data_IF_207328689269
#
_entry.id   IF_207328689269
#
_cell.length_a   1.000
_cell.length_b   1.000
_cell.length_c   1.000
_cell.angle_alpha   90.00
_cell.angle_beta   90.00
_cell.angle_gamma   90.00
#
_symmetry.space_group_name_H-M   'P 1'
#
loop_
_entity.id
_entity.type
_entity.pdbx_description
1 polymer ?
#
# COMPACT_ATOMS: atom_id res chain seq x y z
N UNK A 1 10.47 -24.38 25.32
CA UNK A 1 10.70 -22.95 24.99
C UNK A 1 11.61 -22.92 24.05
N UNK A 2 10.96 -23.40 22.64
CA UNK A 2 11.57 -22.98 21.87
C UNK A 2 11.31 -22.07 20.79
N UNK A 3 12.38 -21.30 21.05
CA UNK A 3 12.61 -19.59 20.19
C UNK A 3 12.17 -19.95 18.64
N UNK A 4 10.59 -19.26 18.35
CA UNK A 4 10.54 -18.56 17.06
C UNK A 4 12.18 -18.37 16.67
N UNK A 5 11.54 -18.20 15.16
CA UNK A 5 12.78 -18.41 14.60
C UNK A 5 12.67 -16.63 13.94
N UNK A 6 13.43 -15.83 14.40
CA UNK A 6 13.98 -14.75 14.11
C UNK A 6 13.47 -14.08 12.93
N UNK A 7 12.48 -12.93 12.25
CA UNK A 7 11.83 -12.52 11.24
C UNK A 7 12.66 -11.59 10.53
N UNK A 8 13.96 -12.13 10.92
CA UNK A 8 15.22 -11.50 10.66
C UNK A 8 15.83 -12.16 8.54
N UNK A 9 15.39 -13.24 8.38
CA UNK A 9 15.34 -13.99 7.38
C UNK A 9 14.37 -13.37 6.34
N UNK A 10 14.12 -12.45 6.15
CA UNK A 10 12.90 -11.70 5.17
C UNK A 10 13.63 -11.40 3.67
N UNK A 11 14.79 -11.69 3.76
CA UNK A 11 15.64 -11.90 2.22
C UNK A 11 15.10 -12.92 1.43
N UNK A 12 14.61 -13.93 1.65
CA UNK A 12 14.09 -15.02 0.68
C UNK A 12 12.58 -14.91 0.87
N UNK A 13 12.01 -13.69 0.50
CA UNK A 13 10.41 -13.90 0.47
C UNK A 13 10.28 -11.95 -0.07
N UNK A 14 11.22 -11.39 -0.93
CA UNK A 14 10.93 -11.15 -1.81
C UNK A 14 9.95 -11.11 -3.27
N UNK A 15 9.10 -10.43 -3.34
CA UNK A 15 7.95 -11.08 -4.70
C UNK A 15 8.85 -10.87 -5.92
N UNK A 16 8.78 -11.41 -7.22
CA UNK A 16 9.68 -11.86 -7.98
C UNK A 16 9.82 -10.58 -8.72
N UNK A 17 10.54 -10.06 -9.23
CA UNK A 17 11.03 -9.03 -10.11
C UNK A 17 10.04 -8.91 -11.14
N UNK A 18 9.54 -7.69 -12.12
CA UNK A 18 8.61 -7.16 -12.73
C UNK A 18 9.03 -7.38 -13.80
N UNK A 19 8.78 -7.34 -15.03
CA UNK A 19 9.54 -7.85 -16.40
C UNK A 19 10.21 -5.99 -16.78
N UNK A 20 9.35 -5.05 -16.44
CA UNK A 20 9.43 -3.43 -16.81
C UNK A 20 10.45 -3.03 -15.22
N UNK A 21 10.74 -3.63 -14.56
CA UNK A 21 11.40 -3.04 -13.46
C UNK A 21 12.80 -2.59 -13.83
N UNK A 22 13.81 -2.68 -14.83
CA UNK A 22 14.40 -2.04 -15.53
C UNK A 22 14.26 -0.77 -16.06
N UNK A 23 12.97 -0.36 -16.86
CA UNK A 23 12.55 0.76 -16.95
C UNK A 23 11.95 2.20 -16.07
N UNK A 24 11.36 1.66 -14.96
CA UNK A 24 11.08 2.06 -14.03
C UNK A 24 12.17 2.51 -13.20
N UNK A 25 13.35 1.61 -12.87
CA UNK A 25 14.61 2.00 -12.28
C UNK A 25 15.41 3.10 -12.89
N UNK A 26 15.08 2.98 -14.19
CA UNK A 26 16.31 4.19 -15.22
C UNK A 26 15.39 5.21 -15.12
N UNK A 27 14.24 5.61 -14.62
CA UNK A 27 13.79 6.65 -14.76
C UNK A 27 13.51 7.09 -13.45
N UNK A 28 13.74 6.49 -12.06
CA UNK A 28 13.80 6.84 -10.76
C UNK A 28 14.89 7.32 -11.00
N UNK A 29 16.00 6.57 -10.81
CA UNK A 29 17.86 6.63 -11.27
C UNK A 29 18.15 8.40 -11.81
N UNK A 30 17.59 8.15 -12.55
CA UNK A 30 17.95 9.60 -13.50
C UNK A 30 17.68 10.42 -13.21
N UNK A 31 18.25 11.84 -13.41
CA UNK A 31 18.13 13.41 -12.60
C UNK A 31 17.79 14.01 -13.80
N UNK A 32 16.56 14.70 -13.96
CA UNK A 32 16.17 16.05 -15.06
C UNK A 32 17.05 16.79 -14.40
N UNK A 33 17.96 17.36 -15.78
CA UNK A 33 18.47 18.60 -15.81
C UNK A 33 18.15 19.95 -16.65
N UNK A 34 18.95 20.86 -16.37
CA UNK A 34 18.14 22.45 -16.90
C UNK A 34 17.95 22.07 -17.90
N UNK A 35 17.16 22.54 -18.87
CA UNK A 35 17.71 22.82 -20.36
C UNK A 35 17.43 21.60 -21.41
N UNK A 36 16.55 20.43 -20.38
CA UNK A 36 17.12 19.33 -21.37
C UNK A 36 15.47 18.73 -22.44
N UNK A 37 14.42 19.44 -22.19
CA UNK A 37 13.07 19.44 -22.65
C UNK A 37 12.13 20.47 -22.09
N UNK A 38 11.11 20.68 -23.11
CA UNK A 38 9.73 21.71 -22.33
C UNK A 38 9.72 20.72 -21.48
N UNK A 39 8.65 21.26 -20.36
CA UNK A 39 7.86 20.91 -19.94
C UNK A 39 6.58 20.84 -20.16
N UNK A 40 6.13 19.00 -19.73
CA UNK A 40 4.71 18.94 -20.06
C UNK A 40 3.61 20.29 -19.18
N UNK A 41 2.24 20.39 -20.23
CA UNK A 41 1.00 21.18 -19.03
C UNK A 41 1.02 20.32 -17.90
N UNK A 42 1.21 21.54 -17.17
CA UNK A 42 0.16 21.05 -15.47
C UNK A 42 -0.92 20.19 -15.44
N UNK A 43 -1.84 20.69 -16.10
CA UNK A 43 -2.99 20.02 -16.12
C UNK A 43 -2.99 18.81 -16.63
N UNK A 44 -2.22 18.52 -18.02
CA UNK A 44 -2.15 17.06 -18.42
C UNK A 44 -1.15 16.13 -17.60
N UNK A 45 -0.26 16.60 -16.84
CA UNK A 45 0.08 15.33 -16.16
C UNK A 45 -0.22 15.16 -15.06
N UNK A 46 -1.39 16.12 -14.69
CA UNK A 46 -2.00 15.75 -13.40
C UNK A 46 -3.04 14.72 -14.45
N UNK A 47 -3.88 14.50 -15.39
CA UNK A 47 -4.76 14.39 -16.19
C UNK A 47 -4.14 12.34 -15.99
N UNK A 48 -2.95 12.34 -16.80
CA UNK A 48 -2.36 11.16 -16.86
C UNK A 48 -1.73 10.49 -15.29
N UNK A 49 -1.72 10.76 -14.50
CA UNK A 49 -1.59 10.51 -12.93
C UNK A 49 -2.72 10.21 -12.56
N UNK A 50 -3.69 10.97 -12.40
CA UNK A 50 -5.02 10.64 -12.36
C UNK A 50 -5.72 9.09 -12.50
N UNK A 51 -5.43 8.93 -13.87
CA UNK A 51 -5.76 8.20 -14.81
C UNK A 51 -4.89 6.46 -14.75
N UNK A 52 -3.62 6.57 -14.45
CA UNK A 52 -3.26 5.90 -13.86
C UNK A 52 -3.28 5.22 -12.71
N UNK A 53 -3.71 6.06 -11.46
CA UNK A 53 -4.11 5.66 -10.66
C UNK A 53 -5.83 4.97 -10.48
N UNK A 54 -6.50 5.12 -11.68
CA UNK A 54 -7.50 4.83 -11.70
C UNK A 54 -7.25 2.80 -12.08
N UNK A 55 -6.30 3.47 -13.36
CA UNK A 55 -5.87 1.82 -14.07
C UNK A 55 -5.27 1.29 -12.62
N UNK A 56 -4.40 1.53 -12.37
CA UNK A 56 -4.09 0.34 -10.84
C UNK A 56 -5.31 0.08 -9.91
N UNK A 57 -6.35 0.71 -9.35
CA UNK A 57 -7.23 0.60 -9.19
C UNK A 57 -7.78 -0.68 -9.33
N UNK A 58 -8.66 -0.43 -10.82
CA UNK A 58 -9.31 -1.54 -11.40
C UNK A 58 -9.08 -2.75 -12.44
N UNK A 59 -7.55 -2.59 -12.43
CA UNK A 59 -6.72 -3.83 -12.81
C UNK A 59 -6.78 -4.51 -11.88
N UNK A 60 -6.61 -6.17 -12.37
CA UNK A 60 -6.19 -7.45 -11.90
C UNK A 60 -4.91 -7.43 -12.09
N UNK A 61 -4.07 -6.82 -12.59
CA UNK A 61 -2.72 -7.05 -13.36
C UNK A 61 -2.30 -5.27 -13.02
N UNK A 62 -2.11 -4.46 -11.64
CA UNK A 62 -2.41 -3.27 -11.96
C UNK A 62 -0.61 -2.64 -11.78
N UNK A 63 0.22 -3.53 -11.35
CA UNK A 63 1.95 -3.16 -12.12
C UNK A 63 2.10 -3.21 -13.58
N UNK A 64 1.66 -4.25 -13.85
CA UNK A 64 1.45 -4.50 -15.65
C UNK A 64 0.90 -3.71 -16.27
N UNK A 65 -0.35 -3.02 -15.84
CA UNK A 65 -1.01 -1.75 -16.12
C UNK A 65 -0.13 -0.33 -15.99
N UNK A 66 0.64 -0.31 -14.89
CA UNK A 66 1.21 1.07 -14.79
C UNK A 66 2.65 0.89 -15.38
N UNK A 67 3.05 -0.13 -15.79
CA UNK A 67 4.68 -0.21 -16.36
C UNK A 67 5.02 0.34 -17.46
N UNK A 68 4.07 0.46 -18.36
CA UNK A 68 4.39 1.47 -19.82
C UNK A 68 4.07 3.13 -19.61
N UNK A 69 3.72 3.78 -18.54
CA UNK A 69 3.39 5.32 -18.23
C UNK A 69 4.03 5.65 -17.17
N UNK A 70 4.56 4.57 -16.38
CA UNK A 70 5.16 4.59 -15.31
C UNK A 70 6.48 5.93 -15.26
N UNK A 71 7.69 5.50 -15.97
CA UNK A 71 8.84 5.80 -16.23
C UNK A 71 8.41 7.13 -16.84
N UNK A 72 7.23 7.43 -17.83
CA UNK A 72 7.73 9.03 -18.74
C UNK A 72 6.36 10.00 -17.65
N UNK A 73 5.96 9.34 -17.12
CA UNK A 73 5.31 9.66 -15.43
C UNK A 73 6.46 10.52 -14.77
N UNK A 74 7.37 9.78 -14.21
CA UNK A 74 8.50 10.06 -13.21
C UNK A 74 9.06 10.85 -14.00
N UNK A 75 9.50 10.90 -15.30
CA UNK A 75 10.54 11.84 -16.18
C UNK A 75 9.97 13.44 -16.28
N UNK A 76 8.59 13.46 -16.28
CA UNK A 76 8.23 14.39 -17.18
C UNK A 76 7.24 15.37 -15.47
N UNK A 77 7.37 14.19 -14.39
CA UNK A 77 7.13 15.11 -12.94
C UNK A 77 8.26 15.92 -12.52
N UNK A 78 9.40 15.43 -12.57
CA UNK A 78 10.72 15.76 -12.31
C UNK A 78 11.16 16.62 -13.12
N UNK A 79 11.13 17.09 -14.61
CA UNK A 79 10.93 17.75 -15.69
C UNK A 79 9.86 19.05 -14.97
N UNK A 80 8.98 18.80 -14.74
CA UNK A 80 7.92 19.95 -14.34
C UNK A 80 8.35 20.74 -12.99
N UNK A 81 8.26 20.23 -11.68
CA UNK A 81 9.03 20.40 -10.54
C UNK A 81 10.60 21.27 -10.91
N UNK A 82 11.16 21.26 -11.88
CA UNK A 82 12.52 21.64 -12.27
C UNK A 82 12.54 23.26 -13.07
N UNK A 83 10.94 22.81 -13.75
CA UNK A 83 11.05 24.23 -14.89
C UNK A 83 10.07 25.61 -14.67
N UNK A 84 8.71 24.53 -13.48
CA UNK A 84 7.85 25.72 -13.83
C UNK A 84 8.34 26.63 -12.19
N UNK A 85 8.08 27.97 -12.22
CA UNK A 85 8.69 28.49 -10.90
C UNK A 85 7.06 29.22 -10.41
N UNK A 86 6.81 29.58 -9.24
CA UNK A 86 5.86 30.07 -8.52
C UNK A 86 5.18 29.11 -7.75
N UNK A 87 4.10 29.66 -7.90
CA UNK A 87 2.79 28.60 -7.71
C UNK A 87 2.60 27.57 -8.27
N UNK A 88 3.27 27.52 -9.87
CA UNK A 88 3.14 26.36 -11.02
C UNK A 88 4.21 25.19 -10.20
N UNK A 89 5.04 25.86 -9.81
CA UNK A 89 6.52 25.34 -9.41
C UNK A 89 5.57 24.10 -7.85
N UNK A 90 5.03 24.67 -7.12
CA UNK A 90 4.46 24.35 -6.00
C UNK A 90 3.70 23.10 -6.83
N UNK A 91 2.65 23.08 -7.49
CA UNK A 91 1.77 22.21 -7.94
C UNK A 91 2.49 21.47 -8.89
N UNK A 92 4.03 21.58 -9.34
CA UNK A 92 4.61 20.57 -9.97
C UNK A 92 5.24 19.90 -9.21
N UNK A 93 5.57 20.34 -7.81
CA UNK A 93 6.12 19.47 -6.81
C UNK A 93 5.13 18.49 -6.29
N UNK A 94 3.93 19.10 -5.79
CA UNK A 94 2.73 18.28 -5.14
C UNK A 94 2.63 17.49 -6.70
N UNK A 95 2.77 17.31 -7.81
CA UNK A 95 2.35 16.13 -8.56
C UNK A 95 3.73 14.81 -8.73
N UNK A 96 4.73 15.53 -8.64
CA UNK A 96 5.99 14.80 -8.35
C UNK A 96 5.75 13.76 -6.81
N UNK A 97 5.61 14.02 -6.11
CA UNK A 97 5.06 13.96 -4.80
C UNK A 97 4.14 12.11 -4.93
N UNK A 98 3.02 12.95 -5.37
CA UNK A 98 1.94 11.72 -5.75
C UNK A 98 2.45 10.67 -6.71
N UNK A 99 3.52 11.19 -8.20
CA UNK A 99 3.71 10.19 -8.82
C UNK A 99 4.90 9.33 -8.27
N UNK A 100 5.92 10.02 -7.23
CA UNK A 100 6.98 8.71 -6.79
C UNK A 100 6.12 8.13 -5.63
N UNK A 101 4.74 8.70 -4.84
CA UNK A 101 3.88 7.37 -3.86
C UNK A 101 3.43 6.34 -5.23
N UNK A 102 3.11 6.99 -6.44
CA UNK A 102 2.70 5.84 -6.94
C UNK A 102 3.87 4.87 -7.53
N UNK A 103 5.11 5.68 -7.81
CA UNK A 103 6.25 4.56 -8.23
C UNK A 103 6.30 3.36 -6.99
N UNK A 104 6.36 4.12 -5.67
CA UNK A 104 6.52 2.91 -4.24
C UNK A 104 5.57 2.21 -4.27
N UNK A 105 4.00 2.25 -4.90
CA UNK A 105 3.09 1.12 -4.85
C UNK A 105 3.29 0.11 -6.03
N UNK A 106 4.26 0.69 -7.00
CA UNK A 106 4.99 -0.49 -8.14
C UNK A 106 6.11 -0.94 -7.55
N UNK A 107 6.66 -0.48 -7.14
CA UNK A 107 8.27 -1.12 -6.48
C UNK A 107 8.27 -1.66 -5.56
N UNK A 108 7.38 -1.68 -4.68
CA UNK A 108 6.84 -2.83 -3.40
C UNK A 108 7.06 -3.72 -3.82
N UNK A 109 7.39 -5.02 -2.67
CA UNK A 109 7.81 -6.08 -2.78
C UNK A 109 8.01 -6.73 -3.58
N UNK A 110 9.83 -6.18 -4.70
CA UNK A 110 10.15 -6.28 -5.48
C UNK A 110 11.33 -6.55 -4.83
N UNK A 111 12.68 -7.13 -5.38
CA UNK A 111 14.01 -7.01 -5.18
C UNK A 111 14.53 -5.50 -5.29
N UNK A 112 14.04 -4.45 -4.98
CA UNK A 112 14.14 -3.60 -5.12
C UNK A 112 13.99 -2.41 -4.63
N UNK A 113 14.60 -3.00 -2.56
CA UNK A 113 14.48 -2.41 -1.70
C UNK A 113 15.22 -0.80 -1.50
N UNK A 114 16.27 -0.39 -2.39
CA UNK A 114 16.92 1.03 -2.66
C UNK A 114 16.14 1.70 -2.97
N UNK A 115 15.49 0.96 -4.23
CA UNK A 115 14.44 2.46 -5.02
C UNK A 115 13.20 2.71 -4.35
N UNK A 116 12.61 1.37 -3.27
CA UNK A 116 11.41 2.05 -2.35
C UNK A 116 11.70 3.00 -1.58
N UNK A 117 12.85 2.99 -0.64
CA UNK A 117 13.91 4.02 -0.13
C UNK A 117 14.02 5.31 -0.68
N UNK A 118 14.26 5.65 -2.09
CA UNK A 118 14.68 6.50 -2.95
C UNK A 118 13.25 7.04 -3.23
N UNK A 119 12.50 6.07 -3.71
CA UNK A 119 11.02 7.47 -4.01
C UNK A 119 10.68 8.03 -2.88
N UNK A 120 10.42 7.12 -1.49
CA UNK A 120 9.72 7.26 -0.50
C UNK A 120 10.31 8.87 0.46
N UNK A 121 11.49 8.88 0.31
CA UNK A 121 12.29 10.01 0.55
C UNK A 121 12.27 11.08 -0.58
N UNK A 122 12.31 10.73 -1.44
CA UNK A 122 12.09 12.39 -2.47
C UNK A 122 10.74 12.55 -2.91
N UNK A 123 9.78 11.87 -2.39
CA UNK A 123 8.15 11.83 -2.49
C UNK A 123 7.63 12.89 -1.25
N UNK A 124 8.39 13.12 0.31
CA UNK A 124 8.53 13.20 1.30
C UNK A 124 9.17 14.72 0.94
N UNK A 125 10.59 15.00 0.06
CA UNK A 125 11.01 16.49 -0.41
C UNK A 125 10.06 17.45 -0.92
N UNK A 126 9.56 16.82 -1.74
CA UNK A 126 8.70 17.04 -3.09
C UNK A 126 7.32 17.58 -2.03
N UNK A 127 6.63 17.13 -1.48
CA UNK A 127 5.72 17.47 -0.87
C UNK A 127 5.77 18.57 -0.14
N UNK A 128 7.08 18.45 0.78
CA UNK A 128 7.53 19.77 1.55
C UNK A 128 7.73 20.93 0.66
N UNK A 129 8.47 20.74 -0.23
CA UNK A 129 8.58 22.31 -1.40
C UNK A 129 7.22 22.81 -2.07
N UNK A 130 6.60 21.74 -2.32
CA UNK A 130 5.24 21.58 -2.88
C UNK A 130 4.10 23.21 -1.56
N UNK A 131 4.25 22.51 -0.61
CA UNK A 131 3.78 23.36 0.96
C UNK A 131 2.41 22.74 0.02
N UNK A 132 1.95 21.77 -0.25
CA UNK A 132 0.14 20.86 0.18
C UNK A 132 0.49 20.56 1.10
N UNK A 133 -0.54 20.66 2.17
CA UNK A 133 -0.79 19.77 3.52
C UNK A 133 -1.38 18.54 3.00
N UNK A 134 -1.93 18.11 2.01
CA UNK A 134 -2.26 17.03 1.76
C UNK A 134 -1.43 16.55 1.07
N UNK A 135 -0.57 16.65 0.11
CA UNK A 135 1.05 16.50 -0.26
C UNK A 135 1.83 15.57 0.43
N UNK A 136 1.75 16.48 1.78
CA UNK A 136 2.74 16.07 3.18
C UNK A 136 1.85 15.03 3.38
N UNK A 137 0.95 14.66 3.48
CA UNK A 137 0.33 13.79 4.61
C UNK A 137 0.29 12.62 3.68
N UNK A 138 0.44 12.38 2.21
CA UNK A 138 0.07 11.14 1.55
C UNK A 138 1.51 10.97 1.52
N UNK A 139 2.65 12.07 1.15
CA UNK A 139 4.01 11.49 1.15
C UNK A 139 4.45 10.77 2.46
N UNK A 140 3.88 11.40 3.77
CA UNK A 140 4.34 10.79 5.12
C UNK A 140 3.48 9.49 5.51
N UNK A 141 2.33 9.15 4.64
CA UNK A 141 1.56 8.19 5.00
C UNK A 141 2.10 6.72 4.52
N UNK A 142 3.39 6.93 3.33
CA UNK A 142 3.70 6.18 2.71
C UNK A 142 5.43 5.70 3.24
N UNK A 143 5.63 7.03 3.92
CA UNK A 143 6.65 6.68 4.72
C UNK A 143 6.94 5.92 5.68
N UNK A 144 5.79 6.30 6.65
CA UNK A 144 5.40 5.77 7.83
C UNK A 144 5.02 3.55 7.36
N UNK A 145 4.71 3.78 6.34
CA UNK A 145 4.54 2.54 5.64
C UNK A 145 6.12 1.61 6.02
N UNK A 146 6.78 2.57 5.36
CA UNK A 146 8.07 1.70 4.99
C UNK A 146 9.13 1.88 6.51
N UNK A 147 9.08 2.53 7.14
CA UNK A 147 9.81 2.58 8.39
C UNK A 147 8.88 1.14 9.20
N UNK A 148 7.63 1.08 8.85
CA UNK A 148 7.32 -0.26 9.71
C UNK A 148 7.18 -1.32 9.09
N UNK A 149 7.50 -1.37 8.02
CA UNK A 149 7.59 -2.40 7.06
C UNK A 149 9.28 -3.04 7.09
N UNK A 150 10.13 -2.26 7.59
CA UNK A 150 11.95 -2.33 8.13
C UNK A 150 12.28 -2.75 9.09
N UNK A 151 11.06 -2.68 10.19
CA UNK A 151 10.71 -3.01 11.67
C UNK A 151 11.16 -1.77 12.86
N UNK A 152 11.46 -0.59 12.06
CA UNK A 152 11.54 0.65 12.78
C UNK A 152 10.52 1.45 13.49
N UNK A 153 9.19 0.39 14.37
CA UNK A 153 8.36 1.00 14.84
C UNK A 153 8.14 2.45 15.44
N UNK A 154 9.74 2.48 16.31
CA UNK A 154 9.34 3.97 17.19
C UNK A 154 9.72 5.19 16.18
N UNK A 155 10.67 4.70 15.24
CA UNK A 155 10.22 6.22 13.97
C UNK A 155 9.08 6.32 13.29
N UNK A 156 8.55 4.86 13.00
CA UNK A 156 7.72 5.02 11.99
C UNK A 156 6.16 5.76 13.01
N UNK A 157 5.92 5.17 14.35
CA UNK A 157 5.68 5.67 15.22
C UNK A 157 5.24 7.61 15.45
N UNK A 158 6.78 7.91 15.46
CA UNK A 158 7.14 9.77 15.29
C UNK A 158 6.52 10.37 14.80
N UNK A 159 7.14 9.52 12.65
CA UNK A 159 6.05 9.72 12.30
C UNK A 159 4.69 9.77 11.83
N UNK A 160 4.25 8.99 12.00
CA UNK A 160 2.96 9.27 12.18
C UNK A 160 2.30 10.23 12.92
N UNK A 161 2.43 10.06 14.20
CA UNK A 161 2.05 10.95 15.18
C UNK A 161 2.29 12.67 15.13
N UNK A 162 3.30 12.89 14.59
CA UNK A 162 3.55 14.41 13.80
C UNK A 162 3.02 14.99 12.80
N UNK A 163 2.51 13.79 11.75
CA UNK A 163 1.72 14.47 10.38
C UNK A 163 0.12 14.23 11.16
N UNK A 164 0.17 13.28 12.36
CA UNK A 164 -1.91 13.51 12.85
C UNK A 164 -1.58 14.85 13.77
N UNK A 165 -0.77 15.19 14.17
CA UNK A 165 -0.91 16.57 15.07
C UNK A 165 -0.91 17.60 14.11
N UNK A 166 0.27 17.63 13.06
CA UNK A 166 0.24 18.75 12.00
C UNK A 166 -0.95 19.10 11.11
N UNK A 167 -1.60 17.78 10.67
CA UNK A 167 -3.10 17.90 10.15
C UNK A 167 -4.73 17.95 11.30
N UNK A 168 -4.57 18.10 12.16
CA UNK A 168 -5.48 17.75 12.89
C UNK A 168 -6.23 19.51 12.76
N UNK A 169 -5.99 20.58 12.99
CA UNK A 169 -6.09 22.37 12.88
C UNK A 169 -6.86 22.04 11.60
N UNK A 170 -6.64 21.07 10.57
CA UNK A 170 -7.12 21.25 9.04
C UNK A 170 -8.36 20.06 9.07
N UNK A 171 -8.33 19.19 9.63
CA UNK A 171 -9.09 17.99 9.33
C UNK A 171 -11.15 18.64 9.76
N UNK A 172 -10.49 19.26 10.91
CA UNK A 172 -12.21 19.88 11.53
C UNK A 172 -13.27 20.07 11.17
N UNK A 173 -12.53 21.15 9.28
CA UNK A 173 -13.15 22.26 8.69
C UNK A 173 -12.80 21.67 6.97
N UNK A 174 -12.20 20.39 7.20
CA UNK A 174 -11.81 20.26 5.76
C UNK A 174 -12.99 19.68 4.89
N UNK A 175 -12.70 19.63 3.36
CA UNK A 175 -13.25 18.88 2.70
C UNK A 175 -13.10 17.44 2.90
N UNK A 176 -13.63 16.08 1.91
CA UNK A 176 -13.99 14.52 2.16
C UNK A 176 -12.47 14.41 2.05
N UNK A 177 -10.90 14.96 1.91
CA UNK A 177 -9.64 14.32 1.21
C UNK A 177 -8.53 14.72 2.25
N UNK A 178 -8.32 15.83 2.65
CA UNK A 178 -7.90 15.94 4.30
C UNK A 178 -8.09 15.06 5.53
N UNK A 179 -9.61 15.44 5.50
CA UNK A 179 -9.95 14.26 6.58
C UNK A 179 -9.96 13.07 6.04
N UNK A 180 -10.44 12.44 5.34
CA UNK A 180 -9.35 10.99 4.61
C UNK A 180 -7.78 10.53 5.29
N UNK A 181 -7.20 11.94 4.68
CA UNK A 181 -5.36 11.29 5.26
C UNK A 181 -5.49 11.39 6.36
N UNK A 182 -6.21 12.39 7.37
CA UNK A 182 -5.98 12.20 8.41
C UNK A 182 -6.14 11.07 9.50
N UNK A 183 -7.54 10.48 8.63
CA UNK A 183 -7.41 9.34 9.39
C UNK A 183 -7.24 8.35 9.14
N UNK A 184 -6.79 7.93 7.95
CA UNK A 184 -5.41 7.11 6.82
C UNK A 184 -4.19 7.11 8.30
N UNK A 185 -3.79 8.01 8.01
CA UNK A 185 -2.42 7.99 9.64
C UNK A 185 -3.03 7.71 10.66
N UNK A 186 -4.08 8.10 11.54
CA UNK A 186 -5.02 7.03 12.67
C UNK A 186 -4.52 5.57 12.41
N UNK A 187 -5.20 4.86 11.06
CA UNK A 187 -5.16 3.67 11.20
C UNK A 187 -3.43 3.49 10.90
N UNK A 188 -2.51 3.80 10.18
CA UNK A 188 -1.13 3.48 9.95
C UNK A 188 -0.72 3.40 11.74
N UNK A 189 -0.93 4.69 12.79
CA UNK A 189 -0.42 4.17 14.22
C UNK A 189 -1.04 3.50 14.28
N UNK A 190 -2.53 2.56 14.47
CA UNK A 190 -2.75 1.54 14.75
C UNK A 190 -2.46 0.13 14.27
N UNK A 191 -2.10 0.22 12.61
CA UNK A 191 -1.22 -0.81 12.56
C UNK A 191 0.20 -1.08 13.08
N UNK A 192 0.79 0.03 13.61
CA UNK A 192 1.91 0.17 13.89
C UNK A 192 1.94 -0.22 14.94
N UNK A 193 1.09 0.17 15.82
CA UNK A 193 0.95 -0.53 17.79
C UNK A 193 0.57 -1.88 17.34
N UNK A 194 -0.59 -2.62 16.48
CA UNK A 194 -0.62 -3.82 15.95
C UNK A 194 0.94 -4.72 15.91
N UNK A 195 1.54 -3.85 14.70
CA UNK A 195 2.90 -4.56 14.90
C UNK A 195 3.84 -4.73 16.11
N UNK A 196 3.80 -3.76 16.80
CA UNK A 196 4.79 -3.75 18.16
C UNK A 196 3.85 -4.57 18.94
N UNK A 197 2.79 -5.04 18.78
CA UNK A 197 2.40 -5.71 20.10
C UNK A 197 1.39 -5.20 20.91
N UNK A 198 0.76 -4.29 20.81
CA UNK A 198 0.43 -2.92 21.36
C UNK A 198 -0.95 -3.27 20.98
N UNK A 199 -1.95 -4.27 21.61
CA UNK A 199 -3.16 -4.28 21.59
C UNK A 199 -4.09 -3.19 21.84
N UNK A 200 -3.83 -2.29 23.15
CA UNK A 200 -4.95 -1.53 23.67
C UNK A 200 -4.38 -0.23 23.10
N UNK A 201 -3.01 0.05 22.53
CA UNK A 201 -2.99 1.29 21.30
C UNK A 201 -3.25 0.83 19.94
N UNK A 202 -3.42 -0.42 19.66
CA UNK A 202 -3.78 -0.53 18.26
C UNK A 202 -5.34 -0.20 18.27
N UNK A 203 -6.51 -0.93 18.89
CA UNK A 203 -7.72 -0.69 18.24
C UNK A 203 -7.78 0.93 19.05
N UNK A 204 -7.15 1.95 19.95
CA UNK A 204 -7.51 2.81 20.34
C UNK A 204 -7.38 3.78 18.92
N UNK A 205 -6.51 3.70 18.16
CA UNK A 205 -6.34 4.17 17.05
C UNK A 205 -7.19 3.70 15.87
N UNK A 206 -7.98 2.75 15.43
CA UNK A 206 -8.45 2.18 15.03
C UNK A 206 -9.77 2.84 15.12
N UNK A 207 -10.29 3.17 16.45
CA UNK A 207 -11.86 4.19 16.85
C UNK A 207 -11.30 4.90 16.59
N UNK A 208 -10.70 5.91 15.94
CA UNK A 208 -10.01 7.31 15.97
C UNK A 208 -10.34 7.56 14.28
N UNK A 209 -10.00 6.09 13.78
CA UNK A 209 -9.76 6.37 12.09
C UNK A 209 -11.22 5.82 12.05
N UNK A 210 -12.08 4.76 12.93
CA UNK A 210 -13.20 4.63 12.30
C UNK A 210 -13.98 5.81 12.45
N UNK A 211 -13.87 6.59 13.49
CA UNK A 211 -14.76 7.86 13.66
C UNK A 211 -14.48 8.76 12.63
N UNK A 212 -13.42 8.97 11.91
CA UNK A 212 -12.84 9.64 10.77
C UNK A 212 -13.70 9.04 9.49
N UNK A 213 -13.72 8.08 9.33
CA UNK A 213 -14.33 7.30 8.53
C UNK A 213 -15.42 7.36 8.38
N UNK A 214 -16.87 7.68 9.38
CA UNK A 214 -18.07 7.86 9.83
C UNK A 214 -18.59 9.29 8.89
N UNK A 215 -17.58 10.06 9.02
CA UNK A 215 -18.04 11.98 8.73
C UNK A 215 -17.56 11.61 7.31
N UNK A 216 -17.19 11.13 6.89
CA UNK A 216 -16.71 10.63 5.14
C UNK A 216 -18.45 10.64 4.48
N UNK A 217 -18.54 11.15 2.97
CA UNK A 217 -19.58 10.71 2.29
C UNK A 217 -19.60 9.22 2.13
N UNK A 218 -21.03 8.75 1.90
CA UNK A 218 -20.94 6.60 2.03
C UNK A 218 -20.37 6.25 0.89
N UNK A 219 -19.66 7.06 -0.39
CA UNK A 219 -19.37 6.39 -1.34
C UNK A 219 -17.61 7.00 -1.87
N UNK A 220 -17.46 7.78 -0.25
CA UNK A 220 -16.03 8.31 -0.76
C UNK A 220 -14.89 7.28 -1.14
N UNK A 221 -13.63 7.62 -1.67
CA UNK A 221 -12.89 6.51 -1.51
C UNK A 221 -11.61 7.19 -1.74
N UNK A 222 -10.69 7.35 -0.58
CA UNK A 222 -9.33 8.03 -0.70
C UNK A 222 -8.56 7.09 -1.61
N UNK A 223 -7.95 7.86 -3.25
CA UNK A 223 -7.59 6.78 -4.47
C UNK A 223 -5.80 6.28 -3.63
N UNK A 224 -5.13 7.66 -3.01
CA UNK A 224 -3.61 6.65 -2.74
C UNK A 224 -3.98 6.25 -1.59
N UNK A 225 -3.88 6.06 -0.16
CA UNK A 225 -4.25 5.22 0.94
C UNK A 225 -5.45 4.22 1.17
N UNK A 226 -6.46 4.50 -0.17
CA UNK A 226 -8.00 3.52 -0.36
C UNK A 226 -9.00 3.60 1.54
N UNK A 227 -8.29 4.58 1.97
CA UNK A 227 -8.99 5.26 3.15
C UNK A 227 -10.56 5.49 2.82
N UNK A 228 -11.38 4.74 3.27
CA UNK A 228 -12.63 4.91 3.18
C UNK A 228 -13.44 4.27 4.50
N UNK A 229 -15.08 4.63 4.54
CA UNK A 229 -15.90 4.07 5.27
C UNK A 229 -15.97 2.03 5.09
N UNK A 230 -15.98 1.71 3.88
CA UNK A 230 -15.75 0.28 3.93
C UNK A 230 -14.55 -0.47 4.37
N UNK A 231 -13.60 0.46 4.32
CA UNK A 231 -12.24 -0.38 3.91
C UNK A 231 -12.09 -0.13 5.44
N UNK A 232 -12.61 0.15 6.70
CA UNK A 232 -11.95 -0.20 8.15
C UNK A 232 -12.29 -1.40 8.48
N UNK A 233 -13.75 -2.21 7.80
CA UNK A 233 -13.55 -3.76 8.15
C UNK A 233 -12.75 -4.17 8.02
N UNK A 234 -11.96 -4.21 6.51
CA UNK A 234 -10.26 -4.64 6.28
C UNK A 234 -9.35 -4.45 6.67
N UNK A 235 -9.40 -3.06 7.71
CA UNK A 235 -7.92 -2.90 8.40
C UNK A 235 -7.68 -3.00 9.75
N UNK A 236 -9.60 -3.92 10.49
CA UNK A 236 -10.00 -4.21 11.87
C UNK A 236 -9.38 -5.75 11.78
N UNK A 237 -9.20 -6.75 9.97
CA UNK A 237 -8.80 -7.64 10.40
C UNK A 237 -7.22 -7.72 9.99
N UNK A 238 -6.59 -6.80 9.93
CA UNK A 238 -5.01 -6.51 9.41
C UNK A 238 -4.87 -6.38 11.02
N UNK A 239 -5.40 -5.86 11.63
CA UNK A 239 -4.92 -5.54 12.94
C UNK A 239 -4.76 -6.98 13.71
N UNK A 240 -6.67 -7.60 13.68
CA UNK A 240 -6.47 -8.81 14.22
C UNK A 240 -5.58 -9.62 14.04
N UNK A 241 -5.24 -9.68 12.81
CA UNK A 241 -4.26 -10.55 12.59
C UNK A 241 -2.79 -10.62 13.00
N UNK A 242 -2.22 -9.08 12.41
CA UNK A 242 -0.96 -9.26 13.60
C UNK A 242 -1.01 -9.12 14.42
N UNK A 243 -1.80 -8.65 15.42
CA UNK A 243 -2.25 -8.79 17.13
C UNK A 243 -2.54 -10.50 17.39
N UNK A 244 -2.55 -11.31 16.55
CA UNK A 244 -2.55 -12.95 16.57
C UNK A 244 -3.83 -13.32 17.10
N UNK A 245 -4.94 -12.39 16.88
CA UNK A 245 -6.25 -12.79 17.23
C UNK A 245 -7.33 -13.63 15.72
N UNK A 246 -7.11 -14.48 15.24
CA UNK A 246 -7.10 -15.07 14.38
C UNK A 246 -8.95 -15.40 14.46
N UNK A 247 -9.18 -15.53 15.15
CA UNK A 247 -10.80 -15.66 16.05
C UNK A 247 -11.60 -14.02 15.54
N UNK A 248 -11.08 -12.65 16.35
CA UNK A 248 -11.27 -11.68 15.68
C UNK A 248 -11.52 -10.82 14.63
N UNK A 249 -10.17 -11.68 13.76
CA UNK A 249 -10.24 -11.38 12.48
C UNK A 249 -10.59 -11.77 11.15
N UNK A 250 -11.85 -12.84 11.78
CA UNK A 250 -12.73 -14.01 11.06
C UNK A 250 -14.31 -13.29 11.15
N UNK A 251 -14.65 -12.81 12.70
CA UNK A 251 -15.60 -12.07 12.85
C UNK A 251 -15.60 -10.61 12.50
N UNK A 252 -14.55 -10.30 11.84
CA UNK A 252 -14.72 -9.08 11.68
C UNK A 252 -14.45 -9.01 9.57
N UNK A 253 -14.15 -10.17 8.99
CA UNK A 253 -13.92 -10.51 8.07
C UNK A 253 -15.46 -10.47 7.30
N UNK A 254 -16.53 -11.45 8.35
CA UNK A 254 -17.80 -12.00 7.96
C UNK A 254 -18.31 -10.43 7.82
N UNK A 255 -17.99 -9.25 7.93
CA UNK A 255 -18.77 -7.84 8.48
C UNK A 255 -18.80 -7.36 7.11
N UNK A 256 -17.58 -8.35 6.07
CA UNK A 256 -17.62 -6.96 4.30
C UNK A 256 -17.28 -8.46 3.63
N UNK A 257 -18.40 -8.01 2.49
CA UNK A 257 -18.42 -8.44 1.41
C UNK A 257 -17.51 -8.36 0.26
N UNK A 258 -16.09 -9.02 0.13
CA UNK A 258 -15.00 -8.42 -0.39
C UNK A 258 -15.12 -7.70 -1.64
N UNK A 259 -16.45 -8.51 -2.25
CA UNK A 259 -16.60 -7.65 -3.89
C UNK A 259 -17.50 -6.07 -3.71
N UNK A 260 -17.46 -6.03 -2.42
CA UNK A 260 -17.45 -4.63 -2.24
C UNK A 260 -16.39 -3.32 -2.40
N UNK A 261 -15.53 -3.96 -2.13
CA UNK A 261 -13.90 -3.04 -2.22
C UNK A 261 -13.74 -2.63 -3.51
N UNK A 262 -14.15 -1.63 -3.58
CA UNK A 262 -13.81 -0.80 -5.09
C UNK A 262 -12.40 -1.41 -5.46
N UNK A 263 -11.05 -1.54 -5.23
CA UNK A 263 -10.00 -1.44 -5.63
C UNK A 263 -9.52 -2.94 -5.96
N UNK A 264 -9.56 -3.42 -6.84
CA UNK A 264 -9.29 -4.93 -6.87
C UNK A 264 -7.62 -5.63 -6.62
N UNK A 265 -6.77 -4.43 -5.90
CA UNK A 265 -5.13 -4.66 -5.52
C UNK A 265 -6.00 -4.91 -3.90
N UNK A 266 -6.61 -3.73 -3.15
CA UNK A 266 -7.12 -3.41 -1.86
C UNK A 266 -7.90 -4.68 -1.43
N UNK A 267 -8.69 -5.29 -2.69
CA UNK A 267 -9.80 -6.71 -2.22
C UNK A 267 -8.35 -7.79 -2.26
N UNK A 268 -7.73 -7.84 -3.04
CA UNK A 268 -7.06 -9.14 -3.06
C UNK A 268 -5.98 -9.35 -1.55
N UNK A 269 -5.59 -8.10 -1.59
CA UNK A 269 -5.06 -7.74 0.07
C UNK A 269 -5.47 -8.05 1.01
N UNK A 270 -7.01 -7.55 1.72
CA UNK A 270 -7.65 -8.38 2.34
C UNK A 270 -7.83 -9.64 2.29
N UNK A 271 -8.37 -10.35 1.18
CA UNK A 271 -8.79 -11.76 1.26
C UNK A 271 -7.18 -12.29 1.09
N UNK A 272 -5.90 -11.83 1.20
CA UNK A 272 -4.58 -12.52 1.91
C UNK A 272 -4.53 -12.49 3.51
N UNK A 273 -5.19 -11.57 4.09
CA UNK A 273 -5.54 -11.19 5.34
C UNK A 273 -6.42 -12.68 6.09
N UNK A 274 -7.26 -12.15 5.27
CA UNK A 274 -8.68 -13.64 5.78
C UNK A 274 -7.99 -15.14 5.36
N UNK A 275 -6.98 -15.18 4.42
CA UNK A 275 -6.24 -16.49 4.12
C UNK A 275 -5.12 -16.55 5.71
N UNK A 276 -4.49 -15.61 6.24
CA UNK A 276 -3.54 -15.48 7.10
C UNK A 276 -4.40 -15.92 8.49
N UNK A 277 -6.01 -15.23 8.65
CA UNK A 277 -6.71 -15.49 9.67
C UNK A 277 -7.13 -17.43 9.67
N UNK A 278 -7.33 -17.63 8.71
CA UNK A 278 -7.72 -18.98 8.62
C UNK A 278 -6.53 -19.81 8.35
N UNK A 279 -5.61 -19.98 8.24
CA UNK A 279 -4.08 -20.76 8.71
C UNK A 279 -3.76 -20.87 9.70
N UNK A 280 -3.60 -19.19 10.56
CA UNK A 280 -3.37 -19.51 11.96
C UNK A 280 -4.62 -20.42 12.76
N UNK A 281 -5.77 -20.79 12.19
CA UNK A 281 -6.38 -22.01 12.87
C UNK A 281 -6.27 -22.67 12.27
N UNK A 282 -5.66 -23.24 11.61
CA UNK A 282 -5.52 -24.90 10.69
C UNK A 282 -6.29 -25.09 10.08
N UNK A 283 -7.45 -24.20 9.83
CA UNK A 283 -8.18 -24.22 8.45
C UNK A 283 -7.65 -24.18 7.00
N UNK A 284 -7.39 -25.41 6.73
CA UNK A 284 -6.63 -25.36 5.58
C UNK A 284 -7.75 -24.78 4.29
N UNK A 285 -9.28 -25.78 4.44
CA UNK A 285 -10.04 -24.88 3.09
C UNK A 285 -10.12 -23.70 2.79
N UNK A 286 -10.33 -22.93 3.49
CA UNK A 286 -10.77 -21.73 3.68
C UNK A 286 -9.50 -20.64 3.35
N UNK A 287 -8.65 -21.39 3.85
CA UNK A 287 -7.26 -21.02 3.53
C UNK A 287 -6.75 -20.73 2.06
N UNK A 288 -7.23 -21.84 1.28
CA UNK A 288 -6.94 -22.44 0.20
C UNK A 288 -8.00 -21.49 -0.55
N UNK A 289 -9.37 -20.88 -0.28
CA UNK A 289 -10.38 -20.83 -0.91
C UNK A 289 -9.91 -19.47 -0.79
N UNK A 290 -9.95 -18.60 0.31
CA UNK A 290 -9.37 -17.07 0.11
C UNK A 290 -8.01 -16.83 -0.51
N UNK A 291 -6.99 -17.76 -0.65
CA UNK A 291 -6.19 -17.49 -1.36
C UNK A 291 -6.28 -17.19 -3.03
N UNK A 292 -7.25 -18.21 -3.49
CA UNK A 292 -7.96 -17.97 -4.89
C UNK A 292 -8.65 -17.02 -5.12
N UNK A 293 -9.99 -17.04 -4.28
CA UNK A 293 -10.46 -15.31 -4.31
C UNK A 293 -9.32 -14.50 -4.53
N UNK A 294 -8.01 -14.08 -3.48
CA UNK A 294 -7.28 -13.31 -3.64
C UNK A 294 -6.65 -13.00 -5.10
N UNK A 295 -6.39 -14.37 -5.79
CA UNK A 295 -5.68 -14.46 -7.27
C UNK A 295 -6.90 -13.82 -7.97
N UNK A 296 -8.28 -14.11 -7.83
CA UNK A 296 -8.84 -14.34 -9.10
C UNK A 296 -9.42 -12.72 -8.77
N UNK A 297 -9.30 -11.96 -7.54
CA UNK A 297 -9.10 -10.36 -7.70
C UNK A 297 -8.14 -9.76 -8.37
N UNK A 298 -6.66 -10.24 -8.09
CA UNK A 298 -5.69 -9.38 -8.17
C UNK A 298 -4.14 -10.13 -8.37
N UNK A 299 -4.17 -10.78 -9.85
CA UNK A 299 -2.90 -12.15 -9.58
C UNK A 299 -1.45 -11.53 -9.51
N UNK A 300 -1.63 -9.97 -9.56
CA UNK A 300 -0.18 -9.36 -8.73
C UNK A 300 0.11 -9.20 -7.43
N UNK A 301 -1.16 -8.62 -6.94
CA UNK A 301 -1.18 -8.71 -5.87
C UNK A 301 -0.65 -9.77 -5.23
N UNK A 302 -1.10 -10.98 -5.30
CA UNK A 302 -1.07 -12.63 -4.44
C UNK A 302 0.98 -12.95 -5.36
N UNK A 303 1.52 -13.09 -6.14
CA UNK A 303 2.61 -13.48 -7.00
C UNK A 303 3.81 -12.59 -6.46
N UNK A 304 3.38 -11.36 -5.69
CA UNK A 304 3.96 -10.52 -5.13
C UNK A 304 4.33 -10.49 -3.26
N UNK A 305 3.40 -10.46 -2.71
CA UNK A 305 2.79 -10.81 -1.08
C UNK A 305 3.78 -11.73 -0.72
N UNK A 306 3.96 -11.60 -0.18
CA UNK A 306 5.41 -12.91 0.69
C UNK A 306 4.62 -13.39 1.63
N UNK A 307 3.41 -12.74 2.55
CA UNK A 307 2.75 -14.12 3.16
C UNK A 307 2.02 -14.88 2.12
N UNK A 308 1.31 -14.60 1.24
CA UNK A 308 0.37 -15.22 0.13
C UNK A 308 1.45 -16.10 -0.31
N UNK A 309 2.58 -16.22 -1.06
CA UNK A 309 3.66 -16.95 -1.18
C UNK A 309 4.19 -17.71 -0.43
N UNK A 310 4.28 -17.69 0.90
CA UNK A 310 4.95 -18.33 1.85
C UNK A 310 3.57 -19.26 2.40
N UNK A 311 2.40 -18.53 2.15
CA UNK A 311 1.59 -19.84 2.53
C UNK A 311 0.97 -20.88 1.51
N UNK A 312 1.28 -20.34 0.58
CA UNK A 312 1.19 -21.36 -0.71
C UNK A 312 1.73 -22.48 -0.85
N UNK A 313 3.14 -22.37 -0.44
CA UNK A 313 4.26 -23.13 0.05
C UNK A 313 4.22 -24.28 0.71
N UNK A 314 3.75 -23.71 1.97
CA UNK A 314 3.62 -24.31 3.34
C UNK A 314 2.39 -25.34 2.70
N UNK A 315 1.83 -24.70 2.12
CA UNK A 315 0.15 -25.47 1.84
C UNK A 315 0.69 -26.69 0.85
N UNK A 316 1.99 -26.76 -0.14
CA UNK A 316 2.28 -27.52 -1.12
C UNK A 316 2.98 -28.46 -0.23
N UNK A 317 3.73 -28.44 0.71
CA UNK A 317 4.43 -29.36 1.67
C UNK A 317 3.63 -30.17 2.27
N UNK A 318 2.34 -29.44 2.62
CA UNK A 318 1.38 -30.14 3.56
C UNK A 318 0.76 -31.29 2.86
N UNK A 319 -0.12 -31.84 3.35
CA UNK A 319 -0.87 -33.37 3.09
C UNK A 319 -1.74 -33.36 1.82
N UNK A 320 -1.65 -34.39 0.82
CA UNK A 320 -1.96 -34.30 -0.24
C UNK A 320 -3.10 -33.36 -0.69
N UNK A 321 -4.56 -33.51 0.01
CA UNK A 321 -5.48 -32.85 0.18
C UNK A 321 -5.34 -31.06 -0.28
N UNK A 322 -4.29 -30.72 0.96
CA UNK A 322 -3.68 -28.95 1.13
C UNK A 322 -2.87 -28.93 -0.40
N UNK A 323 -2.07 -29.85 -0.79
CA UNK A 323 -1.10 -29.93 -2.26
C UNK A 323 -2.26 -29.83 -3.19
N UNK A 324 -3.11 -30.65 -3.69
CA UNK A 324 -3.73 -30.47 -4.68
C UNK A 324 -4.45 -29.18 -4.91
N UNK A 325 -5.25 -28.86 -3.52
CA UNK A 325 -5.98 -27.13 -3.62
C UNK A 325 -5.06 -26.55 -4.02
N UNK A 326 -3.93 -26.19 -3.72
CA UNK A 326 -3.01 -25.15 -3.94
C UNK A 326 -2.26 -25.09 -5.19
N UNK A 327 -2.06 -26.33 -5.47
CA UNK A 327 -0.85 -26.75 -7.24
C UNK A 327 -0.85 -25.69 -8.29
N UNK A 328 -2.22 -25.48 -8.58
CA UNK A 328 -2.82 -24.33 -9.82
C UNK A 328 -2.40 -23.05 -9.45
N UNK A 329 -2.78 -22.62 -8.21
CA UNK A 329 -2.06 -21.37 -7.93
C UNK A 329 -0.90 -20.87 -7.75
N UNK A 330 0.32 -21.99 -6.91
CA UNK A 330 1.51 -22.09 -7.24
C UNK A 330 2.17 -22.24 -8.41
N UNK A 331 1.32 -22.62 -9.57
CA UNK A 331 1.98 -22.73 -11.03
C UNK A 331 1.62 -21.32 -11.40
N UNK A 332 0.69 -20.74 -10.96
CA UNK A 332 -0.24 -19.22 -12.16
C UNK A 332 0.33 -17.80 -11.27
N UNK A 333 1.11 -17.88 -9.96
CA UNK A 333 2.43 -17.14 -9.57
C UNK A 333 3.49 -17.19 -9.10
N UNK A 334 3.99 -18.40 -10.10
CA UNK A 334 5.17 -18.71 -10.32
C UNK A 334 6.31 -19.00 -9.30
N UNK A 335 5.48 -20.04 -8.09
CA UNK A 335 6.43 -20.64 -7.07
C UNK A 335 7.13 -22.55 -7.75
N UNK A 336 6.09 -22.83 -8.67
CA UNK A 336 6.94 -23.85 -8.64
C UNK A 336 6.58 -23.94 -10.10
N UNK A 337 7.22 -25.32 -11.15
CA UNK A 337 7.06 -25.28 -12.73
C UNK A 337 6.62 -26.75 -13.32
#
# INVERSE_FOLDING_TARGET
>A
MDAMPELSDRSAVNGPEHPALASVRDAVNRVALPGAATAPPLAQLSQRLAAAWRARHESSDHRTVLAPVLPDLVRDAQRAALTYEGADRRRAHALLAETLGLAQMYLAFQPAAELVWRVADRSMMAAQESGDPEAVARAGWFLCQLHRDSGDWDTATAVALELISALEARAVDASPNPLALWGALHFEAAYIAARAGEEGRAWRYWDLADEVSRRLPQGFYQQQTSFSRIIMVAHAVTLAVELQKPGEALRQANRLDPAAVPSRPRRARHLIEVARAHRAKNDTGSTVEALRQAYDAAPETIRFNGYARQITLDLLDGPRSARNGVRDLALKVGLVS
#
